data_IF_363958125100
#
_entry.id   IF_363958125100
#
_cell.length_a   1.000
_cell.length_b   1.000
_cell.length_c   1.000
_cell.angle_alpha   90.00
_cell.angle_beta   90.00
_cell.angle_gamma   90.00
#
_symmetry.space_group_name_H-M   'P 1'
#
loop_
_entity.id
_entity.type
_entity.pdbx_description
1 polymer ?
#
# COMPACT_ATOMS: atom_id res chain seq x y z
N UNK A 1 -28.94 108.94 17.81
CA UNK A 1 -27.87 107.91 19.38
C UNK A 1 -28.97 106.84 19.83
N UNK A 2 -30.07 107.13 20.64
CA UNK A 2 -30.89 106.17 20.80
C UNK A 2 -31.33 104.89 19.99
N UNK A 3 -32.02 105.59 19.33
CA UNK A 3 -32.26 104.68 17.99
C UNK A 3 -31.43 104.01 17.02
N UNK A 4 -30.00 104.35 17.21
CA UNK A 4 -29.00 103.89 16.05
C UNK A 4 -28.35 102.48 17.33
N UNK A 5 -28.58 102.69 18.78
CA UNK A 5 -28.15 102.08 19.17
C UNK A 5 -29.26 100.53 19.45
N UNK A 6 -30.71 100.99 19.65
CA UNK A 6 -31.31 100.04 19.19
C UNK A 6 -31.34 99.19 17.95
N UNK A 7 -31.06 99.70 16.74
CA UNK A 7 -30.92 98.68 15.47
C UNK A 7 -29.90 98.01 15.51
N UNK A 8 -28.62 98.53 16.21
CA UNK A 8 -27.55 97.67 16.02
C UNK A 8 -28.02 96.61 17.08
N UNK A 9 -28.86 96.99 18.17
CA UNK A 9 -28.92 95.62 19.10
C UNK A 9 -29.95 94.69 18.59
N UNK A 10 -30.73 95.37 17.69
CA UNK A 10 -31.85 94.45 17.02
C UNK A 10 -31.20 93.31 16.16
N UNK A 11 -30.00 94.09 15.35
CA UNK A 11 -29.13 93.47 14.09
C UNK A 11 -28.28 92.74 14.89
N UNK A 12 -27.58 92.49 16.30
CA UNK A 12 -27.05 91.33 16.92
C UNK A 12 -28.04 90.29 17.05
N UNK A 13 -28.95 90.97 17.55
CA UNK A 13 -30.09 89.87 18.40
C UNK A 13 -30.48 88.34 16.94
N UNK A 14 -30.67 89.25 15.59
CA UNK A 14 -31.25 88.70 14.60
C UNK A 14 -29.42 87.76 14.21
N UNK A 15 -28.85 88.06 14.26
CA UNK A 15 -27.22 87.66 13.94
C UNK A 15 -27.35 86.39 14.87
N UNK A 16 -27.43 86.70 16.09
CA UNK A 16 -27.11 85.36 17.73
C UNK A 16 -28.05 84.33 16.69
N UNK A 17 -30.03 84.38 16.72
CA UNK A 17 -30.71 83.81 16.20
C UNK A 17 -30.25 82.87 14.91
N UNK A 18 -29.37 83.56 13.81
CA UNK A 18 -28.98 82.33 13.06
C UNK A 18 -27.65 82.12 13.15
N UNK A 19 -27.38 82.42 14.20
CA UNK A 19 -25.66 81.14 14.51
C UNK A 19 -26.66 80.13 15.70
N UNK A 20 -27.14 80.69 16.38
CA UNK A 20 -28.37 79.56 17.38
C UNK A 20 -28.56 78.12 16.26
N UNK A 21 -29.73 78.61 15.34
CA UNK A 21 -29.93 78.13 14.21
C UNK A 21 -29.08 76.83 13.24
N UNK A 22 -27.86 77.73 13.10
CA UNK A 22 -26.64 76.69 12.50
C UNK A 22 -26.33 76.01 12.95
N UNK A 23 -26.21 76.08 14.57
CA UNK A 23 -25.35 75.35 15.82
C UNK A 23 -26.37 74.01 15.63
N UNK A 24 -27.92 74.69 16.23
CA UNK A 24 -28.60 73.05 16.30
C UNK A 24 -29.08 72.15 14.84
N UNK A 25 -28.22 73.17 13.76
CA UNK A 25 -28.27 72.44 12.45
C UNK A 25 -27.27 71.57 12.46
N UNK A 26 -25.94 71.60 12.56
CA UNK A 26 -25.03 71.04 13.27
C UNK A 26 -25.00 70.44 14.24
N UNK A 27 -25.48 70.21 15.58
CA UNK A 27 -25.57 69.33 16.14
C UNK A 27 -26.76 68.42 15.60
N UNK A 28 -27.59 68.80 15.17
CA UNK A 28 -28.71 67.38 14.30
C UNK A 28 -27.72 66.35 12.96
N UNK A 29 -27.40 66.89 12.49
CA UNK A 29 -26.16 66.22 11.81
C UNK A 29 -25.31 65.69 12.24
N UNK A 30 -24.44 66.28 13.49
CA UNK A 30 -23.70 65.41 14.18
C UNK A 30 -24.59 64.07 14.85
N UNK A 31 -25.47 64.17 15.62
CA UNK A 31 -26.27 63.17 15.97
C UNK A 31 -26.78 62.46 15.06
N UNK A 32 -27.36 62.51 13.95
CA UNK A 32 -27.62 61.11 12.72
C UNK A 32 -26.54 60.79 12.12
N UNK A 33 -25.02 61.63 12.27
CA UNK A 33 -23.82 60.82 11.80
C UNK A 33 -23.30 59.51 12.76
N UNK A 34 -23.75 59.90 14.31
CA UNK A 34 -23.27 59.24 15.26
C UNK A 34 -23.83 58.10 15.17
N UNK A 35 -25.41 58.31 14.95
CA UNK A 35 -26.03 57.51 14.90
C UNK A 35 -26.14 56.45 13.67
N UNK A 36 -25.88 56.20 12.23
CA UNK A 36 -25.20 55.68 11.54
C UNK A 36 -24.19 55.09 11.96
N UNK A 37 -22.76 55.88 12.06
CA UNK A 37 -21.79 54.87 13.11
C UNK A 37 -21.73 54.06 13.98
N UNK A 38 -23.02 54.29 14.78
CA UNK A 38 -23.16 53.45 16.05
C UNK A 38 -24.05 52.24 15.04
N UNK A 39 -25.15 51.96 14.32
CA UNK A 39 -25.20 50.91 13.36
C UNK A 39 -24.89 50.52 12.68
N UNK A 40 -23.81 51.43 12.10
CA UNK A 40 -22.50 50.46 10.85
C UNK A 40 -21.24 49.56 12.31
N UNK A 41 -21.45 50.06 13.31
CA UNK A 41 -20.25 49.11 14.74
C UNK A 41 -20.98 48.56 14.83
N UNK A 42 -22.40 48.21 15.35
CA UNK A 42 -23.20 47.22 15.45
C UNK A 42 -23.62 46.13 14.42
N UNK A 43 -23.34 46.52 13.19
CA UNK A 43 -23.91 45.57 11.99
C UNK A 43 -22.56 44.83 12.47
N UNK A 44 -21.04 45.86 12.28
CA UNK A 44 -19.59 44.91 12.26
C UNK A 44 -19.32 43.67 13.55
N UNK A 45 -20.00 44.25 14.75
CA UNK A 45 -20.22 43.55 15.78
C UNK A 45 -20.62 41.77 15.50
N UNK A 46 -22.09 42.35 14.92
CA UNK A 46 -23.05 40.92 14.80
C UNK A 46 -22.09 40.03 13.51
N UNK A 47 -21.80 40.87 12.72
CA UNK A 47 -20.56 39.88 11.24
C UNK A 47 -19.93 39.44 12.19
N UNK A 48 -19.19 40.01 13.01
CA UNK A 48 -17.68 39.48 13.73
C UNK A 48 -18.26 38.16 14.59
N UNK A 49 -19.11 38.27 15.18
CA UNK A 49 -19.64 36.86 15.97
C UNK A 49 -19.97 35.92 14.95
N UNK A 50 -20.97 36.17 13.52
CA UNK A 50 -21.44 35.17 12.75
C UNK A 50 -19.96 34.83 12.20
N UNK A 51 -18.80 35.17 11.68
CA UNK A 51 -17.21 34.86 11.25
C UNK A 51 -16.50 33.87 12.28
N UNK A 52 -16.75 34.72 13.42
CA UNK A 52 -16.44 33.76 14.87
C UNK A 52 -16.60 32.29 15.23
N UNK A 53 -18.65 31.80 14.63
CA UNK A 53 -19.00 31.16 14.64
C UNK A 53 -18.53 29.97 13.77
N UNK A 54 -18.72 30.54 12.67
CA UNK A 54 -17.92 29.85 11.04
C UNK A 54 -17.05 29.32 11.01
N UNK A 55 -15.66 29.90 11.81
CA UNK A 55 -14.76 29.41 11.97
C UNK A 55 -14.39 28.09 13.06
N UNK A 56 -15.18 28.49 14.20
CA UNK A 56 -15.05 27.01 15.31
C UNK A 56 -15.95 25.64 14.56
N UNK A 57 -17.07 26.34 13.62
CA UNK A 57 -17.43 24.95 13.04
C UNK A 57 -16.61 24.09 11.79
N UNK A 58 -16.04 25.83 11.72
CA UNK A 58 -14.88 24.93 10.16
C UNK A 58 -14.14 23.76 11.41
N UNK A 59 -13.38 24.83 12.23
CA UNK A 59 -12.28 24.08 13.15
C UNK A 59 -12.87 22.41 14.18
N UNK A 60 -14.03 22.33 14.21
CA UNK A 60 -14.87 21.33 15.08
C UNK A 60 -14.80 20.14 13.83
N UNK A 61 -14.94 20.69 12.67
CA UNK A 61 -15.27 19.57 11.27
C UNK A 61 -14.01 19.12 10.65
N UNK A 62 -12.79 20.18 10.59
CA UNK A 62 -11.48 19.92 10.79
C UNK A 62 -10.66 18.76 11.63
N UNK A 63 -11.15 18.73 12.97
CA UNK A 63 -11.01 17.80 14.23
C UNK A 63 -11.58 16.64 14.25
N UNK A 64 -13.09 16.79 13.89
CA UNK A 64 -13.40 15.18 13.58
C UNK A 64 -12.58 14.37 12.20
N UNK A 65 -12.55 15.44 11.14
CA UNK A 65 -11.66 14.51 9.97
C UNK A 65 -10.64 14.23 10.41
N UNK A 66 -9.72 14.77 11.61
CA UNK A 66 -8.61 14.73 12.03
C UNK A 66 -8.36 12.96 12.88
N UNK A 67 -9.64 13.30 13.71
CA UNK A 67 -9.42 11.92 14.49
C UNK A 67 -10.09 10.87 13.80
N UNK A 68 -10.81 10.58 12.68
CA UNK A 68 -11.19 9.99 11.90
C UNK A 68 -9.88 9.38 11.27
N UNK A 69 -9.19 9.95 10.74
CA UNK A 69 -7.91 9.23 10.03
C UNK A 69 -6.81 8.84 11.04
N UNK A 70 -6.98 9.44 12.25
CA UNK A 70 -6.03 8.77 13.34
C UNK A 70 -6.81 7.24 13.46
N UNK A 71 -7.53 7.13 13.70
CA UNK A 71 -8.34 5.73 13.76
C UNK A 71 -8.42 4.83 13.05
N UNK A 72 -8.21 5.52 11.72
CA UNK A 72 -7.79 4.19 10.41
C UNK A 72 -6.52 4.52 10.73
N UNK A 73 -5.58 4.89 10.71
CA UNK A 73 -3.95 5.06 10.84
C UNK A 73 -4.27 3.77 11.81
N UNK A 74 -4.48 3.46 12.99
CA UNK A 74 -3.85 2.78 13.93
C UNK A 74 -4.78 1.74 13.97
N UNK A 75 -6.13 1.73 13.49
CA UNK A 75 -6.60 0.20 12.53
C UNK A 75 -5.68 -0.34 11.13
N UNK A 76 -4.92 0.55 11.01
CA UNK A 76 -3.80 -0.09 9.70
C UNK A 76 -2.48 -0.59 10.11
N UNK A 77 -2.32 0.28 11.83
CA UNK A 77 -1.19 -0.65 11.99
C UNK A 77 -1.50 -1.80 12.80
N UNK A 78 -2.38 -2.01 13.16
CA UNK A 78 -3.26 -3.14 14.13
C UNK A 78 -3.27 -4.16 13.05
N UNK A 79 -3.69 -3.92 11.63
CA UNK A 79 -3.60 -4.92 10.72
C UNK A 79 -2.53 -5.45 10.10
N UNK A 80 -1.17 -4.49 10.21
CA UNK A 80 0.36 -4.68 9.26
C UNK A 80 0.84 -5.35 10.62
N UNK A 81 0.49 -5.03 11.90
CA UNK A 81 1.85 -5.55 12.84
C UNK A 81 1.25 -7.11 13.15
N UNK A 82 -0.13 -7.11 13.67
CA UNK A 82 -0.94 -7.86 14.29
C UNK A 82 -0.73 -8.95 13.58
N UNK A 83 -1.48 -8.64 12.51
CA UNK A 83 -1.58 -10.15 11.14
C UNK A 83 -0.63 -10.23 10.03
N UNK A 84 0.11 -9.62 9.37
CA UNK A 84 0.24 -9.49 7.88
C UNK A 84 1.94 -10.13 8.30
N UNK A 85 2.46 -9.02 9.34
CA UNK A 85 3.60 -9.39 10.01
C UNK A 85 4.27 -10.66 10.59
N UNK A 86 3.60 -11.25 11.25
CA UNK A 86 3.58 -12.70 11.95
C UNK A 86 3.00 -13.82 11.19
N UNK A 87 2.28 -13.53 9.85
CA UNK A 87 2.42 -14.58 8.57
C UNK A 87 2.88 -14.37 7.80
N UNK A 88 4.21 -13.33 7.36
CA UNK A 88 5.23 -13.20 6.56
C UNK A 88 6.41 -14.08 7.60
N UNK A 89 6.35 -13.68 8.67
CA UNK A 89 7.24 -14.23 9.00
C UNK A 89 7.12 -16.30 9.53
N UNK A 90 6.12 -16.49 9.66
CA UNK A 90 5.55 -17.77 9.60
C UNK A 90 5.80 -18.11 8.23
N UNK A 91 5.46 -17.53 6.58
CA UNK A 91 5.98 -18.04 6.07
C UNK A 91 7.26 -18.11 5.55
N UNK A 92 7.97 -16.85 5.69
CA UNK A 92 9.75 -17.05 5.59
C UNK A 92 10.20 -18.55 6.43
N UNK A 93 9.91 -18.64 7.47
CA UNK A 93 10.22 -19.79 8.69
C UNK A 93 10.17 -21.10 7.15
N UNK A 94 8.86 -21.52 7.30
CA UNK A 94 8.33 -22.67 6.54
C UNK A 94 9.52 -22.89 5.37
N UNK A 95 9.67 -21.74 4.73
CA UNK A 95 9.90 -21.76 3.31
C UNK A 95 11.34 -22.04 3.32
N UNK A 96 12.26 -21.63 4.51
CA UNK A 96 13.44 -22.01 4.73
C UNK A 96 13.70 -23.36 5.43
N UNK A 97 12.46 -24.05 6.28
CA UNK A 97 12.65 -25.18 6.59
C UNK A 97 12.23 -26.45 5.27
N UNK A 98 11.72 -25.86 4.42
CA UNK A 98 11.66 -26.89 2.97
C UNK A 98 12.59 -27.05 2.37
N UNK A 99 13.35 -25.54 1.87
CA UNK A 99 14.87 -25.33 1.42
C UNK A 99 15.69 -26.43 1.94
N UNK A 100 16.33 -26.10 3.04
CA UNK A 100 16.72 -27.87 3.67
C UNK A 100 16.75 -28.81 3.54
N UNK A 101 15.10 -29.13 3.68
CA UNK A 101 14.53 -30.73 3.52
C UNK A 101 14.34 -30.40 2.08
N UNK A 102 14.59 -29.55 0.89
CA UNK A 102 14.85 -30.02 -0.39
C UNK A 102 16.50 -30.04 -0.72
N UNK A 103 16.66 -29.49 0.26
CA UNK A 103 18.63 -29.88 0.05
C UNK A 103 18.90 -31.02 0.41
N UNK A 104 18.65 -31.30 1.52
CA UNK A 104 19.05 -32.71 2.11
C UNK A 104 18.41 -34.26 1.06
N UNK A 105 17.19 -33.97 0.48
CA UNK A 105 16.74 -34.85 -0.02
C UNK A 105 17.70 -35.23 -1.75
N UNK A 106 17.87 -33.88 -2.57
CA UNK A 106 18.76 -33.47 -3.58
C UNK A 106 20.42 -34.30 -3.28
N UNK A 107 20.76 -34.10 -1.85
CA UNK A 107 22.04 -34.34 -1.69
C UNK A 107 22.17 -36.27 -1.41
N UNK A 108 20.77 -36.44 -1.08
CA UNK A 108 20.58 -38.26 -0.62
C UNK A 108 20.60 -38.55 -2.30
N UNK A 109 20.01 -38.30 -2.97
CA UNK A 109 19.38 -38.87 -4.34
C UNK A 109 21.11 -38.50 -5.56
N UNK A 110 21.78 -37.34 -4.72
CA UNK A 110 22.89 -37.74 -5.75
C UNK A 110 24.06 -38.61 -5.15
N UNK A 111 24.32 -38.83 -4.07
CA UNK A 111 24.82 -39.98 -3.54
C UNK A 111 24.34 -41.55 -3.92
N UNK A 112 23.23 -41.61 -4.05
CA UNK A 112 22.72 -42.90 -4.83
C UNK A 112 22.83 -42.99 -5.94
N UNK A 113 22.77 -41.65 -6.98
CA UNK A 113 23.34 -41.80 -8.58
C UNK A 113 24.84 -41.85 -8.33
N UNK A 114 25.94 -41.48 -7.75
CA UNK A 114 27.13 -41.81 -7.42
C UNK A 114 27.83 -43.06 -7.36
N UNK A 115 26.85 -43.69 -6.00
CA UNK A 115 26.96 -44.90 -5.96
C UNK A 115 26.67 -45.95 -6.91
N UNK A 116 25.61 -45.72 -7.28
CA UNK A 116 24.89 -46.43 -8.81
C UNK A 116 26.31 -46.37 -10.10
N UNK A 117 26.95 -45.12 -10.10
CA UNK A 117 27.77 -44.64 -10.75
C UNK A 117 29.24 -45.34 -10.53
N UNK A 118 29.22 -45.44 -9.52
CA UNK A 118 30.52 -46.70 -8.91
C UNK A 118 31.02 -47.55 -8.62
N UNK A 119 29.62 -48.27 -8.11
CA UNK A 119 29.40 -49.77 -8.21
C UNK A 119 29.55 -50.59 -9.69
N UNK A 120 29.69 -49.63 -10.83
CA UNK A 120 29.59 -50.27 -12.02
C UNK A 120 28.68 -51.20 -12.22
N UNK A 121 27.41 -50.20 -12.21
CA UNK A 121 26.43 -51.47 -12.60
C UNK A 121 26.42 -52.03 -14.02
N UNK A 122 27.21 -52.73 -14.63
CA UNK A 122 27.71 -53.12 -15.58
C UNK A 122 26.92 -54.55 -16.34
N UNK A 123 25.88 -55.27 -15.11
CA UNK A 123 24.82 -55.97 -15.54
C UNK A 123 23.79 -55.34 -16.50
N UNK A 124 23.70 -54.88 -16.67
CA UNK A 124 22.29 -54.96 -17.73
C UNK A 124 22.03 -53.72 -18.67
N UNK A 125 22.46 -52.45 -18.50
CA UNK A 125 22.79 -51.38 -19.30
C UNK A 125 24.12 -51.25 -20.47
N UNK A 126 23.93 -52.37 -21.41
CA UNK A 126 24.74 -51.43 -22.65
C UNK A 126 24.52 -49.99 -22.85
N UNK A 127 25.49 -49.29 -23.08
CA UNK A 127 24.97 -48.10 -22.97
C UNK A 127 24.26 -47.84 -23.70
N UNK A 128 22.99 -46.93 -23.72
CA UNK A 128 22.11 -46.05 -24.53
C UNK A 128 23.34 -45.27 -25.43
N UNK A 129 24.33 -44.84 -25.05
CA UNK A 129 25.65 -43.74 -25.68
C UNK A 129 25.70 -44.78 -27.11
N UNK A 130 26.48 -46.04 -26.13
CA UNK A 130 27.44 -46.73 -26.94
C UNK A 130 27.55 -48.10 -27.93
N UNK A 131 25.92 -48.24 -27.63
CA UNK A 131 25.03 -48.84 -28.45
C UNK A 131 25.13 -48.79 -29.71
N UNK A 132 25.16 -47.09 -30.10
CA UNK A 132 25.12 -46.67 -31.56
C UNK A 132 26.27 -46.97 -32.98
N UNK A 133 27.41 -46.57 -32.06
CA UNK A 133 28.68 -46.36 -32.17
C UNK A 133 30.23 -48.26 -32.20
N UNK A 134 29.09 -48.76 -30.96
CA UNK A 134 29.87 -50.98 -31.45
C UNK A 134 28.84 -50.82 -32.44
N UNK A 135 29.35 -51.13 -33.42
CA UNK A 135 28.52 -52.30 -34.53
C UNK A 135 28.92 -53.41 -33.37
N UNK A 136 27.82 -54.18 -33.14
CA UNK A 136 27.69 -55.46 -32.81
C UNK A 136 28.42 -56.53 -34.28
N UNK A 137 29.60 -57.00 -34.09
CA UNK A 137 30.00 -58.20 -34.86
C UNK A 137 28.68 -59.12 -34.18
N UNK A 138 27.45 -58.92 -35.23
CA UNK A 138 26.89 -60.15 -35.05
C UNK A 138 27.33 -61.69 -34.96
N UNK A 139 27.50 -61.95 -33.70
CA UNK A 139 27.95 -63.00 -33.92
C UNK A 139 27.38 -64.13 -34.59
N UNK A 140 27.51 -64.62 -35.82
CA UNK A 140 26.93 -65.23 -36.62
C UNK A 140 26.48 -66.91 -36.45
N UNK A 141 26.59 -67.03 -35.14
CA UNK A 141 26.61 -68.22 -33.99
C UNK A 141 25.69 -67.85 -32.59
N UNK A 142 24.43 -68.03 -33.17
CA UNK A 142 23.53 -67.88 -31.74
C UNK A 142 23.38 -69.46 -30.89
N UNK A 143 24.06 -69.78 -29.48
CA UNK A 143 23.96 -71.01 -28.82
C UNK A 143 22.58 -70.75 -28.52
N UNK A 144 22.06 -72.37 -28.49
CA UNK A 144 20.71 -72.53 -27.84
C UNK A 144 20.68 -72.86 -26.19
N UNK A 145 19.76 -72.84 -25.92
CA UNK A 145 20.37 -72.81 -24.18
C UNK A 145 20.08 -74.73 -24.29
N UNK A 146 19.64 -75.06 -25.28
CA UNK A 146 20.32 -76.93 -25.56
C UNK A 146 21.97 -77.20 -26.01
N UNK A 147 22.50 -75.95 -25.65
CA UNK A 147 23.91 -76.27 -25.95
C UNK A 147 24.13 -76.09 -27.01
N UNK A 148 23.00 -76.39 -28.20
CA UNK A 148 22.75 -75.83 -29.67
C UNK A 148 23.93 -74.92 -30.44
N UNK A 149 24.48 -75.07 -31.35
CA UNK A 149 24.61 -74.04 -32.86
C UNK A 149 23.87 -73.74 -33.61
N UNK A 150 23.33 -72.84 -33.83
CA UNK A 150 22.89 -72.05 -34.52
C UNK A 150 23.23 -71.19 -35.42
N UNK A 151 23.67 -71.27 -36.50
CA UNK A 151 24.29 -70.47 -37.67
C UNK A 151 22.84 -70.05 -38.03
N UNK A 152 22.74 -68.44 -38.16
CA UNK A 152 21.63 -67.82 -38.88
C UNK A 152 21.83 -67.81 -40.01
N UNK A 153 20.98 -68.28 -40.95
CA UNK A 153 20.48 -68.12 -42.34
C UNK A 153 20.83 -66.97 -42.79
N UNK A 154 21.73 -66.70 -44.03
CA UNK A 154 22.13 -65.50 -44.32
C UNK A 154 20.78 -64.77 -44.65
N UNK A 155 20.42 -63.82 -44.04
CA UNK A 155 19.20 -62.77 -44.43
C UNK A 155 19.91 -61.63 -45.90
N UNK A 156 19.59 -62.14 -47.08
CA UNK A 156 20.23 -61.60 -48.15
C UNK A 156 19.73 -60.01 -48.12
N UNK A 157 20.62 -59.39 -47.88
CA UNK A 157 20.40 -57.54 -48.40
C UNK A 157 19.61 -57.17 -49.68
N UNK A 158 18.61 -57.53 -49.60
CA UNK A 158 17.51 -57.38 -50.91
C UNK A 158 16.47 -56.30 -49.97
N UNK A 159 16.89 -54.84 -50.51
CA UNK A 159 15.32 -53.89 -50.21
C UNK A 159 16.10 -52.38 -49.91
N UNK A 160 16.50 -51.77 -50.97
CA UNK A 160 16.68 -49.96 -50.38
C UNK A 160 15.96 -49.78 -49.51
N UNK A 161 15.87 -49.32 -48.21
CA UNK A 161 15.26 -47.91 -48.02
C UNK A 161 15.49 -46.70 -47.55
N UNK A 162 15.17 -46.00 -48.71
CA UNK A 162 15.64 -44.18 -48.54
C UNK A 162 16.15 -43.60 -47.31
N UNK A 163 17.82 -42.58 -47.96
CA UNK A 163 17.08 -41.65 -46.57
C UNK A 163 16.10 -40.61 -46.74
N UNK A 164 14.86 -40.58 -46.05
CA UNK A 164 14.14 -39.58 -45.52
C UNK A 164 14.37 -38.32 -45.03
N UNK A 165 14.77 -37.36 -45.56
CA UNK A 165 15.02 -36.10 -44.95
C UNK A 165 14.53 -35.99 -43.26
N UNK A 166 15.22 -35.73 -42.71
CA UNK A 166 15.13 -34.98 -40.75
C UNK A 166 14.24 -33.89 -41.37
N UNK A 167 13.08 -33.26 -40.69
CA UNK A 167 12.90 -32.41 -40.34
C UNK A 167 14.21 -31.18 -39.72
N UNK A 168 13.85 -29.87 -40.10
CA UNK A 168 15.44 -29.02 -39.32
C UNK A 168 15.23 -29.41 -38.10
N UNK A 169 16.59 -29.48 -37.32
CA UNK A 169 16.58 -28.93 -36.42
C UNK A 169 15.73 -27.30 -36.13
N UNK A 170 14.99 -27.06 -34.89
CA UNK A 170 14.70 -25.82 -34.11
C UNK A 170 16.12 -25.45 -33.58
N UNK A 171 16.73 -24.06 -33.74
CA UNK A 171 18.00 -24.00 -32.86
C UNK A 171 17.29 -23.37 -31.76
N UNK A 172 17.39 -24.27 -30.61
CA UNK A 172 16.40 -23.57 -29.46
C UNK A 172 18.06 -23.47 -28.49
N UNK A 173 19.04 -22.85 -29.38
CA UNK A 173 20.18 -22.05 -28.14
C UNK A 173 20.13 -20.46 -28.01
N UNK A 174 18.96 -20.60 -27.17
CA UNK A 174 18.67 -19.09 -26.23
C UNK A 174 19.29 -19.22 -25.06
N UNK A 175 20.60 -19.88 -24.51
CA UNK A 175 20.85 -20.03 -23.27
C UNK A 175 21.81 -19.32 -23.12
N UNK A 176 22.51 -17.73 -23.51
CA UNK A 176 23.28 -17.15 -23.16
C UNK A 176 22.80 -15.97 -22.99
N UNK A 177 23.22 -15.63 -21.27
CA UNK A 177 23.76 -14.77 -20.78
C UNK A 177 23.06 -13.29 -21.29
N UNK A 178 22.06 -12.56 -20.73
CA UNK A 178 22.40 -10.83 -20.47
C UNK A 178 21.64 -10.92 -18.80
N UNK A 179 22.84 -10.57 -18.00
CA UNK A 179 22.15 -10.15 -16.54
C UNK A 179 21.92 -8.26 -16.76
N UNK A 180 20.71 -8.05 -16.54
CA UNK A 180 20.43 -6.37 -16.25
C UNK A 180 19.87 -6.33 -14.99
N UNK A 181 20.61 -5.68 -14.05
CA UNK A 181 20.35 -5.35 -12.66
C UNK A 181 19.52 -4.24 -12.75
N UNK A 182 18.54 -4.18 -12.15
CA UNK A 182 17.49 -2.68 -12.17
C UNK A 182 16.74 -2.43 -13.12
N UNK A 183 15.38 -2.71 -13.05
CA UNK A 183 14.38 -2.12 -13.53
C UNK A 183 13.29 -2.44 -12.96
N UNK A 184 13.02 -1.93 -12.09
CA UNK A 184 11.77 -1.71 -11.37
C UNK A 184 10.49 -1.19 -12.57
N UNK A 185 10.22 -2.11 -13.56
CA UNK A 185 8.55 -1.68 -13.91
C UNK A 185 7.63 -1.97 -12.89
N UNK A 186 7.34 -0.59 -12.30
CA UNK A 186 5.97 -0.62 -12.26
C UNK A 186 4.89 -0.70 -13.19
N UNK A 187 4.14 -2.28 -13.21
CA UNK A 187 3.41 -2.61 -14.02
C UNK A 187 2.24 -1.64 -14.00
N UNK A 188 1.42 -1.03 -15.34
CA UNK A 188 0.57 -0.40 -15.51
C UNK A 188 -1.08 -0.77 -14.80
N UNK A 189 -1.58 -0.86 -14.05
CA UNK A 189 -3.00 -0.97 -13.20
C UNK A 189 -3.64 -1.19 -14.41
N UNK A 190 -3.86 -2.54 -14.39
CA UNK A 190 -5.05 -3.21 -15.39
C UNK A 190 -6.07 -3.23 -14.52
N UNK A 191 -6.79 -2.20 -14.07
CA UNK A 191 -8.40 -2.30 -13.84
C UNK A 191 -8.96 -3.46 -14.91
N UNK A 192 -9.71 -4.24 -14.23
CA UNK A 192 -10.86 -4.81 -14.55
C UNK A 192 -12.13 -4.50 -14.81
N UNK A 193 -12.03 -4.79 -16.00
CA UNK A 193 -13.28 -3.87 -16.89
C UNK A 193 -14.20 -4.90 -16.76
N UNK A 194 -15.29 -4.30 -15.75
CA UNK A 194 -16.46 -5.40 -15.73
C UNK A 194 -17.21 -5.49 -16.56
N UNK A 195 -17.68 -5.76 -17.38
CA UNK A 195 -18.66 -6.21 -18.07
C UNK A 195 -18.94 -7.54 -19.00
N UNK A 196 -19.50 -8.69 -18.19
CA UNK A 196 -20.74 -9.37 -18.65
C UNK A 196 -21.39 -9.82 -17.93
N UNK A 197 -22.44 -9.69 -18.97
CA UNK A 197 -23.70 -10.17 -18.38
C UNK A 197 -23.95 -10.84 -17.18
N UNK A 198 -25.31 -10.56 -16.04
CA UNK A 198 -25.10 -11.42 -15.30
C UNK A 198 -26.30 -12.50 -15.24
N UNK A 199 -25.71 -13.57 -15.39
CA UNK A 199 -26.50 -15.04 -15.39
C UNK A 199 -26.95 -14.74 -14.27
N UNK A 200 -28.28 -15.83 -13.86
CA UNK A 200 -28.87 -15.88 -12.80
C UNK A 200 -28.43 -17.04 -12.11
N UNK A 201 -27.64 -16.51 -10.97
CA UNK A 201 -26.83 -17.98 -10.01
C UNK A 201 -28.21 -18.10 -9.15
N UNK A 202 -29.00 -19.20 -9.38
CA UNK A 202 -30.18 -20.13 -8.07
C UNK A 202 -28.84 -20.98 -7.17
N UNK A 203 -28.95 -20.17 -6.27
CA UNK A 203 -28.19 -20.77 -5.24
C UNK A 203 -29.51 -20.85 -4.12
N UNK A 204 -29.86 -22.06 -4.19
CA UNK A 204 -30.97 -22.75 -3.44
C UNK A 204 -30.10 -22.37 -1.70
N UNK A 205 -30.72 -21.48 -1.01
CA UNK A 205 -30.46 -21.28 0.68
C UNK A 205 -30.96 -22.33 0.97
N UNK A 206 -30.53 -23.15 1.67
CA UNK A 206 -30.90 -24.00 3.28
C UNK A 206 -30.31 -23.51 3.84
N UNK A 207 -31.38 -23.04 4.79
CA UNK A 207 -31.24 -22.74 5.98
C UNK A 207 -31.28 -23.68 6.81
N UNK A 208 -30.06 -23.76 7.64
CA UNK A 208 -29.60 -24.47 8.77
C UNK A 208 -29.61 -23.44 10.01
N UNK A 209 -30.47 -24.00 10.65
CA UNK A 209 -30.51 -23.28 11.88
C UNK A 209 -30.35 -23.73 12.79
N UNK A 210 -28.76 -22.85 13.21
CA UNK A 210 -27.67 -23.42 14.21
C UNK A 210 -28.30 -22.54 15.38
N UNK A 211 -29.07 -23.38 16.62
CA UNK A 211 -29.28 -23.07 17.77
C UNK A 211 -28.16 -23.62 18.19
N UNK A 212 -27.43 -22.39 19.00
CA UNK A 212 -27.05 -22.56 20.24
C UNK A 212 -27.14 -21.27 21.43
N UNK A 213 -27.68 -22.13 22.65
CA UNK A 213 -28.26 -20.90 23.28
C UNK A 213 -26.75 -19.98 24.17
N UNK A 214 -27.23 -18.72 25.25
CA UNK A 214 -26.13 -18.23 25.62
C UNK A 214 -26.15 -18.74 26.89
N UNK A 215 -25.18 -18.90 27.36
CA UNK A 215 -24.57 -19.21 29.08
C UNK A 215 -22.90 -18.86 29.15
N UNK A 216 -22.50 -17.52 29.72
CA UNK A 216 -23.12 -17.48 30.91
C UNK A 216 -21.85 -17.51 31.66
N UNK A 217 -21.06 -16.08 31.75
CA UNK A 217 -19.49 -15.90 32.62
C UNK A 217 -20.31 -14.42 32.95
N UNK A 218 -21.07 -14.18 33.81
CA UNK A 218 -20.63 -13.14 34.83
C UNK A 218 -19.54 -14.19 35.65
N UNK A 219 -18.88 -13.28 36.20
CA UNK A 219 -17.96 -12.39 37.80
C UNK A 219 -16.66 -13.03 37.65
N UNK A 220 -15.95 -12.25 38.55
CA UNK A 220 -14.48 -12.75 38.94
C UNK A 220 -13.58 -11.43 38.30
N UNK A 221 -12.49 -11.15 38.61
CA UNK A 221 -12.05 -10.56 40.05
C UNK A 221 -11.67 -8.95 40.17
N UNK A 222 -11.78 -8.45 41.33
CA UNK A 222 -11.12 -7.27 42.06
C UNK A 222 -9.56 -7.81 41.97
N UNK A 223 -9.16 -6.90 41.86
CA UNK A 223 -7.29 -6.88 42.56
C UNK A 223 -6.34 -6.06 40.88
N UNK A 224 -5.74 -4.72 41.40
CA UNK A 224 -5.02 -4.24 42.26
C UNK A 224 -4.10 -3.01 42.21
N UNK A 225 -4.49 -1.78 42.90
CA UNK A 225 -3.81 -1.12 43.20
C UNK A 225 -2.56 -0.61 42.85
N UNK A 226 -1.84 0.70 42.45
CA UNK A 226 -0.48 0.74 42.51
C UNK A 226 0.33 0.70 41.65
N UNK A 227 0.57 1.99 40.74
CA UNK A 227 1.49 3.01 41.40
C UNK A 227 2.49 3.48 40.75
N UNK A 228 2.78 3.77 39.39
CA UNK A 228 4.23 4.20 38.78
C UNK A 228 3.35 5.32 38.02
N UNK A 229 3.71 6.38 38.18
CA UNK A 229 4.54 7.42 38.58
C UNK A 229 6.15 7.74 37.81
N UNK A 230 5.13 7.72 36.44
CA UNK A 230 7.11 8.17 35.27
C UNK A 230 6.79 9.42 35.75
N UNK A 231 7.65 10.44 36.23
CA UNK A 231 8.86 11.37 36.37
C UNK A 231 8.55 11.18 34.87
N UNK A 232 8.12 12.77 34.16
CA UNK A 232 8.47 13.17 32.97
C UNK A 232 9.78 14.24 33.00
N UNK A 233 10.42 13.74 32.81
CA UNK A 233 11.51 14.79 32.41
C UNK A 233 11.32 15.98 31.87
N UNK A 234 10.99 17.13 32.54
CA UNK A 234 10.98 18.56 32.27
C UNK A 234 12.80 18.81 31.76
N UNK A 235 12.94 19.39 30.19
CA UNK A 235 14.51 19.46 29.71
C UNK A 235 14.81 19.32 28.52
N UNK A 236 13.98 19.89 27.50
CA UNK A 236 14.34 19.80 26.21
C UNK A 236 14.64 21.50 25.53
N UNK A 237 14.98 21.94 26.53
CA UNK A 237 15.84 23.55 25.57
C UNK A 237 16.27 23.20 24.30
N UNK A 238 15.07 23.30 23.51
CA UNK A 238 15.80 23.69 21.91
C UNK A 238 16.85 24.90 21.98
N UNK A 239 17.71 24.69 22.00
CA UNK A 239 18.79 25.86 22.07
C UNK A 239 18.42 26.53 20.53
N UNK A 240 18.40 27.45 19.99
CA UNK A 240 18.12 27.80 18.79
C UNK A 240 19.26 27.70 17.98
N UNK A 241 19.03 27.13 17.18
CA UNK A 241 20.18 27.51 15.98
C UNK A 241 19.36 29.12 15.16
N UNK A 242 19.83 29.88 15.99
CA UNK A 242 20.28 31.10 14.59
C UNK A 242 21.31 31.10 13.51
N UNK A 243 20.30 30.56 12.48
CA UNK A 243 21.52 30.48 11.30
C UNK A 243 20.95 32.52 10.80
N UNK A 244 22.16 32.67 11.18
CA UNK A 244 22.59 34.10 10.75
C UNK A 244 22.90 33.84 9.04
N UNK A 245 22.01 34.07 8.27
CA UNK A 245 22.43 34.30 6.87
C UNK A 245 22.97 36.23 6.55
N UNK A 246 24.42 35.89 7.05
CA UNK A 246 25.05 36.67 6.54
C UNK A 246 25.46 36.30 4.96
N UNK A 247 24.41 37.22 3.74
CA UNK A 247 24.54 36.88 2.64
C UNK A 247 25.42 38.67 1.90
N UNK A 248 27.01 38.15 1.73
CA UNK A 248 27.71 39.75 1.25
C UNK A 248 28.34 39.41 -0.07
N UNK A 249 27.96 40.11 -1.07
CA UNK A 249 28.35 40.64 -1.95
C UNK A 249 28.05 40.01 -3.50
N UNK A 250 27.98 40.16 -4.65
CA UNK A 250 28.72 41.00 -5.04
C UNK A 250 27.70 42.19 -6.17
#
# INVERSE_FOLDING_TARGET
>A
EASQSKHESSEALAASRRLDGKVAELEGLLRADLQELKCTVQGLQENSQVVQGELRERADKTDEVIRRLEEKLEALQELTEGQLQPDLRSLTEKQATDVLRLTRELKEIQAYLQAMKASGASATARCLSCFSQKFQEQSKIVMGADGKVYKRRPTSPAGGARPGPVPDVFPGDAWAGSPVPGLVSVGPNRSPTAQGPAGPVLRKVRSGQIMTSPAGMAAAEKRKSRAEGQDVPEGFQVEGSMLSSQGNGS
#
